data_IF_846788458473
#
_entry.id   IF_846788458473
#
_cell.length_a   1.000
_cell.length_b   1.000
_cell.length_c   1.000
_cell.angle_alpha   90.00
_cell.angle_beta   90.00
_cell.angle_gamma   90.00
#
_symmetry.space_group_name_H-M   'P 1'
#
loop_
_entity.id
_entity.type
_entity.pdbx_description
1 polymer ?
#
# COMPACT_ATOMS: atom_id res chain seq x y z
N UNK A 1 16.60 -0.11 3.86
CA UNK A 1 15.30 -1.01 3.47
C UNK A 1 16.10 -1.73 1.84
N UNK A 2 15.36 -2.48 2.01
CA UNK A 2 16.09 -4.10 0.72
C UNK A 2 15.10 -4.08 -0.36
N UNK A 3 15.70 -3.51 -1.46
CA UNK A 3 14.55 -3.15 -3.13
C UNK A 3 13.96 -4.74 -3.31
N UNK A 4 14.43 -5.68 -2.65
CA UNK A 4 14.84 -6.90 -3.37
C UNK A 4 13.61 -7.98 -3.43
N UNK A 5 12.24 -7.45 -2.39
CA UNK A 5 11.17 -8.63 -2.30
C UNK A 5 10.05 -7.82 -2.84
N UNK A 6 10.12 -7.82 -4.40
CA UNK A 6 9.37 -7.71 -5.67
C UNK A 6 8.10 -9.38 -5.50
N UNK A 7 7.66 -9.09 -4.57
CA UNK A 7 6.25 -10.22 -4.82
C UNK A 7 5.74 -10.09 -6.20
N UNK A 8 5.92 -11.56 -6.58
CA UNK A 8 5.68 -11.57 -8.48
C UNK A 8 3.89 -11.98 -8.65
N UNK A 9 3.64 -10.82 -9.21
CA UNK A 9 1.60 -10.98 -9.08
C UNK A 9 1.33 -11.95 -11.07
N UNK A 10 1.24 -13.16 -10.45
CA UNK A 10 0.92 -14.21 -11.47
C UNK A 10 -0.41 -13.90 -12.06
N UNK A 11 -1.61 -13.07 -11.37
CA UNK A 11 -2.30 -13.10 -11.84
C UNK A 11 -2.19 -11.79 -13.47
N UNK A 12 -1.53 -11.00 -13.15
CA UNK A 12 -1.01 -9.65 -13.63
C UNK A 12 0.15 -9.74 -14.77
N UNK A 13 0.95 -11.34 -14.85
CA UNK A 13 1.73 -11.37 -15.33
C UNK A 13 0.36 -12.76 -16.88
N UNK A 14 -0.49 -13.35 -16.03
CA UNK A 14 -1.28 -13.63 -17.30
C UNK A 14 -2.52 -12.81 -18.02
N UNK A 15 -2.71 -11.13 -17.04
CA UNK A 15 -3.45 -10.61 -17.36
C UNK A 15 -4.90 -10.79 -17.06
N UNK A 16 -5.21 -11.43 -16.20
CA UNK A 16 -6.70 -12.03 -15.54
C UNK A 16 -6.47 -12.00 -14.29
N UNK A 17 -8.17 -12.15 -13.67
CA UNK A 17 -8.36 -11.87 -12.58
C UNK A 17 -8.23 -13.03 -11.53
N UNK A 18 -8.43 -12.67 -10.33
CA UNK A 18 -8.11 -14.08 -9.29
C UNK A 18 -9.57 -14.73 -9.08
N UNK A 19 -10.29 -14.12 -9.48
CA UNK A 19 -11.99 -14.95 -9.92
C UNK A 19 -12.16 -15.94 -11.42
N UNK A 20 -10.92 -15.95 -11.75
CA UNK A 20 -10.62 -16.62 -13.61
C UNK A 20 -10.99 -18.20 -13.59
N UNK A 21 -11.79 -18.73 -13.95
CA UNK A 21 -11.65 -20.43 -14.06
C UNK A 21 -10.32 -21.14 -15.09
N UNK A 22 -10.03 -22.04 -14.73
CA UNK A 22 -8.94 -22.68 -15.41
C UNK A 22 -8.91 -23.13 -16.62
N UNK A 23 -10.23 -23.23 -17.33
CA UNK A 23 -10.00 -23.05 -18.71
C UNK A 23 -9.59 -21.11 -19.27
N UNK A 24 -9.68 -20.54 -18.68
CA UNK A 24 -9.76 -18.72 -19.07
C UNK A 24 -8.09 -18.85 -18.80
N UNK A 25 -7.75 -19.21 -17.85
CA UNK A 25 -6.07 -19.04 -17.18
C UNK A 25 -5.67 -20.21 -18.23
N UNK A 26 -5.83 -20.70 -18.95
CA UNK A 26 -5.49 -22.04 -19.85
C UNK A 26 -5.48 -20.86 -21.30
N UNK A 27 -6.56 -20.59 -21.55
CA UNK A 27 -6.10 -19.61 -22.48
C UNK A 27 -5.56 -17.88 -22.52
N UNK A 28 -5.62 -17.57 -21.20
CA UNK A 28 -4.57 -16.86 -20.96
C UNK A 28 -3.22 -17.14 -21.09
N UNK A 29 -2.79 -18.31 -20.92
CA UNK A 29 -1.88 -18.57 -21.07
C UNK A 29 -0.95 -19.20 -22.19
N UNK A 30 -2.02 -19.31 -23.28
CA UNK A 30 -1.46 -19.48 -24.83
C UNK A 30 -1.19 -18.03 -25.04
N UNK A 31 -2.11 -17.26 -24.68
CA UNK A 31 -2.39 -15.42 -25.02
C UNK A 31 -0.67 -14.97 -25.03
N UNK A 32 -0.13 -15.19 -23.77
CA UNK A 32 1.02 -14.51 -23.29
C UNK A 32 2.14 -15.07 -23.49
N UNK A 33 2.33 -16.36 -23.98
CA UNK A 33 2.90 -17.08 -25.08
C UNK A 33 3.37 -16.63 -26.19
N UNK A 34 2.32 -16.25 -26.68
CA UNK A 34 2.25 -16.17 -28.51
C UNK A 34 2.71 -14.18 -28.23
N UNK A 35 2.42 -13.52 -27.28
CA UNK A 35 2.70 -12.24 -27.13
C UNK A 35 4.63 -12.09 -26.56
N UNK A 36 4.82 -12.85 -26.17
CA UNK A 36 6.09 -13.28 -25.47
C UNK A 36 7.03 -14.15 -26.18
N UNK A 37 6.81 -14.41 -27.54
CA UNK A 37 7.68 -15.68 -28.27
C UNK A 37 8.45 -14.85 -28.88
N UNK A 38 9.87 -15.43 -28.69
CA UNK A 38 11.45 -14.81 -29.00
C UNK A 38 11.11 -14.19 -30.77
N UNK A 39 10.44 -15.00 -31.68
CA UNK A 39 10.21 -14.91 -32.78
C UNK A 39 9.50 -13.53 -32.95
N UNK A 40 8.73 -13.30 -32.06
CA UNK A 40 8.12 -11.62 -32.32
C UNK A 40 9.23 -11.09 -31.69
N UNK A 41 10.01 -11.08 -30.46
CA UNK A 41 10.90 -10.05 -30.18
C UNK A 41 11.85 -9.03 -30.74
N UNK A 42 12.30 -10.35 -31.97
CA UNK A 42 13.66 -10.16 -32.81
C UNK A 42 13.18 -8.24 -33.67
N UNK A 43 12.00 -8.22 -33.94
CA UNK A 43 11.69 -6.95 -34.46
C UNK A 43 11.62 -5.34 -33.29
N UNK A 44 11.40 -5.86 -31.96
CA UNK A 44 11.13 -4.85 -31.05
C UNK A 44 12.62 -4.76 -29.68
N UNK A 45 13.49 -4.59 -30.47
CA UNK A 45 14.54 -3.67 -29.32
C UNK A 45 14.67 -2.44 -29.34
N UNK A 46 13.43 -1.91 -28.60
CA UNK A 46 13.27 -0.83 -28.30
C UNK A 46 12.43 -0.64 -26.74
N UNK A 47 13.88 -0.23 -26.00
CA UNK A 47 14.04 0.61 -24.64
C UNK A 47 11.95 1.04 -24.03
N UNK A 48 11.60 0.04 -23.14
CA UNK A 48 10.63 0.48 -22.20
C UNK A 48 11.05 -0.39 -20.86
N UNK A 49 11.50 0.60 -19.25
CA UNK A 49 11.90 -0.26 -18.55
C UNK A 49 10.36 -1.21 -18.04
N UNK A 50 9.61 -1.14 -18.16
CA UNK A 50 8.03 -1.82 -18.14
C UNK A 50 7.84 -2.88 -18.33
N UNK A 51 8.46 -3.90 -17.21
CA UNK A 51 7.43 -5.69 -17.32
C UNK A 51 8.64 -6.74 -17.95
N UNK A 52 9.58 -7.23 -17.01
CA UNK A 52 10.46 -8.20 -17.27
C UNK A 52 9.41 -9.36 -17.30
N UNK A 53 8.19 -9.35 -18.02
CA UNK A 53 7.38 -10.82 -18.26
C UNK A 53 7.95 -11.69 -19.13
N UNK A 54 9.14 -12.72 -18.24
CA UNK A 54 9.90 -13.43 -19.33
C UNK A 54 9.14 -14.91 -19.52
N UNK A 55 9.33 -15.23 -20.38
CA UNK A 55 8.62 -16.79 -21.04
C UNK A 55 8.57 -17.48 -19.64
N UNK A 56 9.43 -17.53 -19.01
CA UNK A 56 9.74 -18.25 -17.52
C UNK A 56 9.24 -18.06 -16.38
N UNK A 57 8.43 -16.62 -16.43
CA UNK A 57 7.48 -16.14 -15.27
C UNK A 57 6.17 -16.29 -15.85
N UNK A 58 6.22 -16.61 -16.92
CA UNK A 58 4.78 -16.71 -17.55
C UNK A 58 4.28 -18.51 -17.29
N UNK A 59 5.03 -19.37 -17.90
CA UNK A 59 5.28 -20.90 -17.29
C UNK A 59 5.04 -20.94 -16.00
N UNK A 60 5.50 -20.29 -15.11
CA UNK A 60 5.59 -20.77 -13.60
C UNK A 60 4.67 -20.21 -13.07
N UNK A 61 4.14 -18.93 -13.82
CA UNK A 61 2.32 -18.34 -13.27
C UNK A 61 1.21 -19.73 -13.47
N UNK A 62 1.29 -20.11 -14.72
CA UNK A 62 0.52 -21.27 -15.46
C UNK A 62 0.40 -22.41 -13.94
N UNK A 63 1.78 -22.62 -14.02
CA UNK A 63 1.98 -23.60 -13.11
C UNK A 63 1.32 -23.68 -12.05
N UNK A 64 1.47 -22.53 -11.04
CA UNK A 64 0.93 -22.66 -9.75
C UNK A 64 -0.38 -22.55 -9.70
N UNK A 65 -1.03 -21.60 -10.92
CA UNK A 65 -2.61 -20.76 -11.12
C UNK A 65 -3.24 -22.22 -11.73
N UNK A 66 -2.92 -23.10 -12.22
CA UNK A 66 -3.67 -24.33 -13.06
C UNK A 66 -3.52 -25.26 -11.78
N UNK A 67 -3.23 -25.43 -10.91
CA UNK A 67 -3.55 -26.85 -9.73
C UNK A 67 -4.05 -25.87 -8.52
N UNK A 68 -4.99 -26.42 -7.81
CA UNK A 68 -5.97 -25.51 -7.29
C UNK A 68 -5.41 -25.63 -6.03
N UNK A 69 -4.31 -26.29 -5.64
CA UNK A 69 -3.41 -26.39 -4.21
C UNK A 69 -2.90 -25.28 -4.47
N UNK A 70 -1.33 -25.31 -5.21
CA UNK A 70 -0.68 -24.32 -5.34
C UNK A 70 -1.17 -22.85 -5.69
N UNK A 71 -2.30 -22.91 -6.39
CA UNK A 71 -3.27 -21.94 -6.36
C UNK A 71 -3.55 -21.33 -4.77
N UNK A 72 -4.84 -21.98 -4.06
CA UNK A 72 -4.78 -21.85 -2.98
C UNK A 72 -3.31 -21.40 -1.86
N UNK A 73 -2.02 -21.41 -1.87
CA UNK A 73 -1.20 -21.60 -1.35
C UNK A 73 -0.74 -20.18 -1.87
N UNK A 74 -0.36 -19.94 -3.17
CA UNK A 74 -0.32 -18.43 -3.91
C UNK A 74 -1.17 -17.50 -3.55
N UNK A 75 -2.58 -17.64 -3.36
CA UNK A 75 -3.36 -16.55 -2.72
C UNK A 75 -3.39 -16.40 -1.73
N UNK A 76 -3.26 -17.44 -0.64
CA UNK A 76 -2.83 -16.66 1.08
C UNK A 76 -1.64 -15.41 1.19
N UNK A 77 -0.14 -15.87 -0.08
CA UNK A 77 0.70 -15.12 -0.26
C UNK A 77 0.00 -13.86 -0.47
N UNK A 78 -0.40 -14.28 -2.08
CA UNK A 78 -1.16 -12.65 -2.53
C UNK A 78 -1.99 -12.07 -1.71
N UNK A 79 -2.19 -12.69 -1.25
CA UNK A 79 -3.54 -11.55 0.04
C UNK A 79 -2.83 -10.82 0.97
N UNK A 80 -1.71 -11.43 1.59
CA UNK A 80 -0.40 -10.85 2.59
C UNK A 80 0.40 -10.10 2.16
N UNK A 81 0.57 -9.95 0.62
CA UNK A 81 1.53 -9.09 0.07
C UNK A 81 0.42 -7.97 -0.39
N UNK A 82 -0.95 -8.13 -1.09
CA UNK A 82 -1.62 -7.06 -1.16
C UNK A 82 -2.38 -6.37 -0.06
N UNK A 83 -2.46 -6.88 1.10
CA UNK A 83 -2.57 -6.34 2.80
C UNK A 83 -1.77 -5.45 2.96
N UNK A 84 -0.35 -5.71 2.91
CA UNK A 84 1.07 -5.38 3.08
C UNK A 84 1.31 -4.01 1.90
N UNK A 85 0.96 -4.12 0.75
CA UNK A 85 0.74 -3.22 -0.06
C UNK A 85 -0.18 -2.27 -0.70
N UNK A 86 -1.98 -2.78 -0.18
CA UNK A 86 -2.67 -2.40 -0.02
C UNK A 86 -3.77 -2.50 0.64
N UNK A 87 -3.07 -2.08 2.57
CA UNK A 87 -4.30 -1.45 3.02
C UNK A 87 -5.56 -2.05 3.21
N UNK A 88 -5.97 -3.63 3.85
CA UNK A 88 -6.75 -3.65 5.08
C UNK A 88 -7.13 -3.35 6.18
N UNK A 89 -6.19 -2.41 6.46
CA UNK A 89 -6.01 -1.49 7.89
C UNK A 89 -7.48 -0.74 7.65
N UNK A 90 -7.92 -0.39 9.03
CA UNK A 90 -9.15 0.46 8.96
C UNK A 90 -9.19 1.70 7.77
N UNK A 91 -9.79 1.64 6.38
CA UNK A 91 -9.77 3.07 5.94
C UNK A 91 -10.44 3.82 6.44
N UNK A 92 -9.56 5.45 6.82
CA UNK A 92 -9.59 6.50 7.11
C UNK A 92 -10.90 6.77 6.52
N UNK A 93 -11.96 7.46 7.44
CA UNK A 93 -13.10 7.85 6.49
C UNK A 93 -12.73 9.60 6.08
N UNK A 94 -11.56 10.18 6.41
CA UNK A 94 -10.94 11.03 6.01
C UNK A 94 -9.68 11.74 6.87
N UNK A 95 -8.90 12.38 5.81
CA UNK A 95 -7.72 13.09 6.39
C UNK A 95 -7.79 14.50 7.16
N UNK A 96 -7.56 14.39 8.42
CA UNK A 96 -7.67 15.54 8.93
C UNK A 96 -6.35 16.35 9.20
N UNK A 97 -5.88 17.28 9.34
CA UNK A 97 -4.72 18.22 9.57
C UNK A 97 -4.97 18.21 11.27
N UNK A 98 -3.61 18.21 11.53
CA UNK A 98 -3.54 18.17 13.38
C UNK A 98 -3.65 19.51 14.15
N UNK A 99 -3.83 20.90 12.58
CA UNK A 99 -3.91 21.73 13.11
C UNK A 99 -5.82 22.31 13.18
N UNK A 100 -6.23 21.52 12.76
CA UNK A 100 -7.93 21.36 12.98
C UNK A 100 -8.58 20.98 14.13
N UNK A 101 -7.21 19.88 15.19
CA UNK A 101 -7.83 19.51 16.43
C UNK A 101 -7.46 20.81 17.65
N UNK A 102 -8.51 20.70 18.32
CA UNK A 102 -8.51 21.04 19.57
C UNK A 102 -7.32 20.80 20.49
N UNK A 103 -6.43 21.79 20.80
CA UNK A 103 -5.48 21.08 22.00
C UNK A 103 -5.97 21.58 23.13
N UNK A 104 -5.11 20.86 23.96
CA UNK A 104 -5.87 20.82 25.08
C UNK A 104 -4.15 20.43 26.30
N UNK A 105 -3.41 21.73 26.52
CA UNK A 105 -2.91 21.50 27.64
C UNK A 105 -3.36 21.62 28.92
N UNK A 106 -3.21 19.80 29.88
CA UNK A 106 -3.78 19.98 30.98
C UNK A 106 -2.23 20.98 32.10
N UNK A 107 -2.82 21.82 32.67
CA UNK A 107 -2.22 23.03 33.60
C UNK A 107 -0.72 22.54 34.41
N UNK A 108 -0.08 21.09 34.03
CA UNK A 108 0.64 20.23 35.23
C UNK A 108 1.76 19.78 34.45
N UNK A 109 1.14 19.12 33.45
CA UNK A 109 2.67 18.15 32.53
C UNK A 109 2.34 18.47 31.41
N UNK A 110 3.81 18.45 30.38
CA UNK A 110 4.83 18.28 29.14
C UNK A 110 3.65 17.67 28.44
N UNK A 111 2.48 17.23 28.44
CA UNK A 111 1.60 16.47 27.28
C UNK A 111 0.40 16.93 26.94
N UNK A 112 0.30 17.13 25.55
CA UNK A 112 -0.25 17.95 24.60
C UNK A 112 -1.30 16.70 24.02
N UNK A 113 -2.60 16.77 24.45
CA UNK A 113 -3.95 16.19 23.79
C UNK A 113 -4.56 16.93 22.59
N UNK A 114 -4.43 16.40 21.46
CA UNK A 114 -5.24 17.13 20.36
C UNK A 114 -6.81 15.92 20.54
N UNK A 115 -7.59 17.34 20.78
CA UNK A 115 -9.35 16.28 20.06
C UNK A 115 -9.75 17.04 18.70
N UNK A 116 -10.64 16.24 18.61
CA UNK A 116 -11.57 16.35 17.09
C UNK A 116 -13.05 15.56 17.30
N UNK A 117 -14.03 16.46 16.62
CA UNK A 117 -15.46 16.28 17.39
C UNK A 117 -15.47 15.25 16.05
N UNK A 118 -16.25 14.14 16.47
CA UNK A 118 -16.89 13.26 15.63
C UNK A 118 -18.16 13.28 15.24
N UNK A 119 -18.51 13.21 14.10
CA UNK A 119 -19.86 12.91 13.30
C UNK A 119 -21.10 12.69 14.14
N UNK A 120 -20.47 11.44 15.01
CA UNK A 120 -21.73 10.80 16.07
C UNK A 120 -22.04 11.14 17.20
N UNK A 121 -21.48 12.05 17.45
CA UNK A 121 -21.17 13.55 18.80
C UNK A 121 -19.60 12.48 19.58
N UNK A 122 -19.36 11.62 19.62
CA UNK A 122 -17.93 11.46 20.21
C UNK A 122 -16.76 12.24 19.67
N UNK A 123 -15.83 11.46 20.12
CA UNK A 123 -14.59 12.13 19.79
C UNK A 123 -13.41 11.71 19.68
N UNK A 124 -12.67 11.73 18.66
CA UNK A 124 -11.00 11.13 18.24
C UNK A 124 -10.23 11.84 19.06
N UNK A 125 -9.19 11.43 19.45
CA UNK A 125 -8.19 11.64 20.60
C UNK A 125 -6.83 11.12 20.30
N UNK A 126 -5.66 12.23 20.52
CA UNK A 126 -4.35 11.52 19.72
C UNK A 126 -3.59 12.36 20.52
N UNK A 127 -1.99 11.95 21.08
CA UNK A 127 -1.47 12.82 21.75
C UNK A 127 0.10 12.72 21.06
N UNK A 128 1.34 13.47 21.03
CA UNK A 128 2.32 13.56 20.47
C UNK A 128 3.26 12.50 20.34
N UNK A 129 3.36 11.75 21.28
CA UNK A 129 3.80 10.13 21.78
C UNK A 129 3.61 9.50 20.56
N UNK A 130 2.16 9.17 19.99
CA UNK A 130 1.51 8.33 19.28
C UNK A 130 1.95 8.93 18.13
N UNK A 131 2.19 10.10 17.69
CA UNK A 131 2.57 10.54 16.21
C UNK A 131 3.73 10.22 16.04
N UNK A 132 5.02 10.59 16.92
CA UNK A 132 6.12 9.90 17.07
C UNK A 132 6.60 8.22 16.63
N UNK A 133 5.07 7.71 16.91
CA UNK A 133 5.68 5.94 16.68
C UNK A 133 5.12 5.55 15.20
N UNK A 134 3.86 6.54 14.67
CA UNK A 134 3.71 6.57 13.23
C UNK A 134 2.50 6.15 13.63
N UNK A 135 1.58 6.08 14.67
CA UNK A 135 0.12 5.83 14.81
C UNK A 135 -0.66 7.32 14.47
N UNK A 136 -1.11 7.38 13.09
CA UNK A 136 -1.92 8.08 12.77
C UNK A 136 -3.31 8.14 12.58
N UNK A 137 -3.47 6.76 12.79
CA UNK A 137 -4.63 6.37 12.45
C UNK A 137 -5.46 6.13 13.62
N UNK A 138 -6.36 7.03 13.73
CA UNK A 138 -7.20 7.49 15.51
C UNK A 138 -8.76 6.90 15.32
N UNK A 139 -9.16 6.00 16.10
CA UNK A 139 -11.04 5.70 16.16
C UNK A 139 -11.35 6.38 17.13
N UNK A 140 -12.98 6.48 16.68
CA UNK A 140 -14.05 7.56 17.72
C UNK A 140 -14.00 6.78 18.86
N UNK A 141 -14.03 7.34 19.50
CA UNK A 141 -14.15 6.38 21.01
C UNK A 141 -15.82 6.37 21.41
N UNK A 142 -16.57 6.38 20.29
CA UNK A 142 -18.38 6.50 20.45
C UNK A 142 -18.68 5.27 19.10
N UNK A 143 -18.20 5.43 17.84
CA UNK A 143 -18.24 4.60 16.88
C UNK A 143 -16.86 3.58 16.55
N UNK A 144 -17.41 3.33 15.32
CA UNK A 144 -16.30 1.99 14.88
C UNK A 144 -15.53 3.43 13.56
N UNK A 145 -15.98 4.39 13.54
CA UNK A 145 -14.71 5.16 12.27
C UNK A 145 -13.78 5.32 12.89
N UNK A 146 -12.89 5.53 12.09
CA UNK A 146 -11.35 6.01 11.99
C UNK A 146 -11.09 7.42 11.33
N UNK A 147 -10.18 7.48 11.40
CA UNK A 147 -9.47 9.45 10.58
C UNK A 147 -7.95 9.13 10.67
N UNK A 148 -7.63 9.63 9.67
CA UNK A 148 -6.16 9.87 9.37
C UNK A 148 -6.05 11.48 9.38
N UNK A 149 -4.90 11.70 11.05
CA UNK A 149 -4.31 12.28 11.52
C UNK A 149 -2.74 13.19 10.44
N UNK A 150 -2.95 14.00 9.90
CA UNK A 150 -1.55 14.55 8.99
C UNK A 150 -1.46 15.52 10.05
N UNK A 151 0.14 15.52 10.11
CA UNK A 151 0.85 16.38 10.74
C UNK A 151 2.27 17.17 9.68
N UNK A 152 2.27 18.42 9.37
CA UNK A 152 3.48 19.06 8.47
C UNK A 152 4.70 18.83 9.57
N UNK A 153 5.62 17.81 9.65
CA UNK A 153 6.58 17.85 10.04
C UNK A 153 7.74 19.45 9.66
N UNK A 154 7.21 20.38 10.38
CA UNK A 154 7.94 21.31 10.04
C UNK A 154 9.88 21.01 10.21
N UNK A 155 10.24 20.63 8.90
CA UNK A 155 11.78 20.60 8.89
C UNK A 155 12.39 21.44 9.45
N UNK A 156 13.17 21.91 10.49
CA UNK A 156 13.71 22.45 10.94
C UNK A 156 14.81 23.31 10.24
N UNK A 157 14.80 23.84 9.28
CA UNK A 157 15.68 24.35 8.35
C UNK A 157 16.04 25.56 9.56
N UNK A 158 17.37 25.18 10.27
CA UNK A 158 17.86 26.08 10.64
C UNK A 158 18.35 27.49 9.58
N UNK A 159 17.55 28.70 9.85
CA UNK A 159 18.76 29.57 9.26
C UNK A 159 19.92 29.91 9.31
N UNK A 160 20.32 29.31 8.44
CA UNK A 160 22.32 29.95 8.43
C UNK A 160 22.22 31.31 8.13
N UNK A 161 21.99 32.40 9.31
CA UNK A 161 22.61 33.69 9.08
C UNK A 161 23.95 33.72 8.46
N UNK A 162 23.83 34.14 7.27
CA UNK A 162 24.94 34.66 6.64
C UNK A 162 25.26 35.82 7.10
N UNK A 163 26.34 35.74 7.94
CA UNK A 163 26.88 36.89 8.34
C UNK A 163 28.11 37.64 7.30
N UNK A 164 27.86 38.88 6.60
CA UNK A 164 28.93 39.54 5.78
C UNK A 164 30.05 40.18 6.74
N UNK A 165 31.15 39.81 6.52
CA UNK A 165 32.50 40.46 7.07
C UNK A 165 33.35 39.78 6.16
#
# INVERSE_FOLDING_TARGET
MDPSSTFIDFYQILSILPTSSLPQIKSAYHRALLKHHPDKQINHRSSSVTEYTSISTIKQAYLTLSDPVLRAEYDATYNHARNFLGGTGPRPAQLISLSDFTESSPSSFDFFEYTYPCRCGGIYRINEAQMERGDHLVGCESCSEVVWVGFEAVTGDEDEEHELG
#
